data_IF_462716683167
#
_entry.id   IF_462716683167
#
_cell.length_a   1.000
_cell.length_b   1.000
_cell.length_c   1.000
_cell.angle_alpha   90.00
_cell.angle_beta   90.00
_cell.angle_gamma   90.00
#
_symmetry.space_group_name_H-M   'P 1'
#
loop_
_entity.id
_entity.type
_entity.pdbx_description
1 polymer ?
#
# COMPACT_ATOMS: atom_id res chain seq x y z
N UNK A 1 55.82 73.33 47.78
CA UNK A 1 55.79 73.33 46.22
C UNK A 1 55.38 71.76 45.62
N UNK A 2 54.09 71.31 45.65
CA UNK A 2 53.82 70.18 45.34
C UNK A 2 52.51 70.29 44.50
N UNK A 3 52.89 69.78 42.96
CA UNK A 3 51.68 69.54 41.78
C UNK A 3 51.82 68.54 41.92
N UNK A 4 49.71 68.20 41.87
CA UNK A 4 48.99 67.09 41.65
C UNK A 4 48.66 67.21 40.77
N UNK A 5 48.70 66.03 40.00
CA UNK A 5 48.65 65.58 38.74
C UNK A 5 47.22 64.63 38.40
N UNK A 6 46.31 66.14 37.88
CA UNK A 6 44.42 65.02 37.64
C UNK A 6 44.75 63.96 37.14
N UNK A 7 43.86 63.09 37.56
CA UNK A 7 43.53 61.56 36.62
C UNK A 7 42.58 61.65 35.47
N UNK A 8 42.28 61.80 34.45
CA UNK A 8 41.07 61.66 33.79
C UNK A 8 40.58 60.42 33.68
N UNK A 9 39.52 60.09 33.88
CA UNK A 9 38.56 58.83 33.81
C UNK A 9 38.35 58.99 32.61
N UNK A 10 38.48 57.79 31.66
CA UNK A 10 38.32 57.78 30.31
C UNK A 10 36.95 56.52 30.36
N UNK A 11 35.75 57.12 30.05
CA UNK A 11 34.35 56.53 30.32
C UNK A 11 34.74 55.17 28.89
N UNK A 12 34.75 54.52 28.92
CA UNK A 12 34.32 53.40 27.78
C UNK A 12 33.02 52.75 27.71
N UNK A 13 32.47 53.70 26.83
CA UNK A 13 31.54 53.04 26.20
C UNK A 13 31.65 52.19 25.70
N UNK A 14 30.77 50.57 25.99
CA UNK A 14 30.74 48.90 25.38
C UNK A 14 29.65 49.38 25.06
N UNK A 15 29.19 49.66 23.45
CA UNK A 15 28.13 49.23 23.25
C UNK A 15 27.72 47.30 22.76
N UNK A 16 26.50 46.65 23.16
CA UNK A 16 26.57 45.56 22.99
C UNK A 16 26.02 45.46 21.53
N UNK A 17 26.79 44.51 20.94
CA UNK A 17 26.59 43.85 20.05
C UNK A 17 25.62 42.89 19.83
N UNK A 18 23.99 43.54 19.67
CA UNK A 18 23.11 42.58 19.35
C UNK A 18 22.87 41.30 17.81
N UNK A 19 23.70 40.63 18.31
CA UNK A 19 23.63 39.37 17.30
C UNK A 19 22.22 38.70 17.23
N UNK A 20 21.80 39.13 15.92
CA UNK A 20 20.43 38.96 15.34
C UNK A 20 20.62 37.35 14.73
N UNK A 21 20.18 36.31 15.44
CA UNK A 21 20.70 35.14 14.72
C UNK A 21 19.06 34.90 13.92
N UNK A 22 19.42 35.09 12.45
CA UNK A 22 18.71 34.73 11.65
C UNK A 22 18.40 32.98 11.44
N UNK A 23 17.75 32.45 12.13
CA UNK A 23 17.18 31.23 12.29
C UNK A 23 16.41 30.62 10.64
N UNK A 24 17.57 30.69 9.94
CA UNK A 24 17.00 29.90 8.66
C UNK A 24 16.04 28.74 9.22
N UNK A 25 15.01 28.62 9.21
CA UNK A 25 13.67 28.04 9.18
C UNK A 25 13.76 27.17 7.49
N UNK A 26 13.98 26.26 7.51
CA UNK A 26 13.83 25.15 6.12
C UNK A 26 12.21 24.98 6.40
N UNK A 27 11.59 25.40 5.78
CA UNK A 27 10.57 25.16 4.89
C UNK A 27 10.36 23.99 4.07
N UNK A 28 10.60 22.48 4.80
CA UNK A 28 9.96 21.76 3.88
C UNK A 28 8.79 21.54 3.05
N UNK A 29 8.43 21.79 2.11
CA UNK A 29 7.06 21.70 1.48
C UNK A 29 6.46 20.44 1.97
N UNK A 30 5.66 20.16 2.50
CA UNK A 30 4.84 18.90 3.51
C UNK A 30 4.95 17.69 2.40
N UNK A 31 4.86 16.83 2.82
CA UNK A 31 4.99 15.25 1.60
C UNK A 31 3.23 15.46 1.03
N UNK A 32 3.06 15.74 0.11
CA UNK A 32 1.44 15.06 -0.23
C UNK A 32 1.43 14.05 -0.02
N UNK A 33 -0.18 13.83 1.01
CA UNK A 33 -0.46 12.07 1.08
C UNK A 33 -0.40 11.70 -0.15
N UNK A 34 0.23 9.56 -0.45
CA UNK A 34 -0.36 9.22 -1.54
C UNK A 34 -1.66 8.34 -1.56
N UNK A 35 -1.95 7.91 -2.53
CA UNK A 35 -3.28 7.65 -2.88
C UNK A 35 -3.56 6.33 -2.09
N UNK A 36 -5.00 6.04 -1.59
CA UNK A 36 -5.11 4.87 -0.72
C UNK A 36 -5.43 3.17 -1.14
N UNK A 37 -4.20 2.63 -0.95
CA UNK A 37 -4.50 1.21 -1.61
C UNK A 37 -5.33 0.64 -0.48
N UNK A 38 -6.35 -0.05 -0.66
CA UNK A 38 -7.69 -0.71 -0.16
C UNK A 38 -7.13 -2.62 -0.70
N UNK A 39 -7.40 -3.48 0.33
CA UNK A 39 -8.09 -4.70 0.06
C UNK A 39 -9.58 -4.91 -0.57
N UNK A 40 -9.80 -5.07 -1.14
CA UNK A 40 -11.54 -5.20 -1.26
C UNK A 40 -11.70 -6.47 -0.72
N UNK A 41 -13.02 -6.45 -0.06
CA UNK A 41 -13.48 -7.14 1.19
C UNK A 41 -13.82 -8.29 0.27
N UNK A 42 -14.78 -8.62 -0.53
CA UNK A 42 -15.77 -9.49 -1.58
C UNK A 42 -14.92 -10.18 -2.42
N UNK A 43 -13.54 -9.94 -2.56
CA UNK A 43 -11.96 -10.02 -3.81
C UNK A 43 -11.01 -10.70 -3.00
N UNK A 44 -11.08 -10.53 -1.62
CA UNK A 44 -9.47 -10.46 -0.36
C UNK A 44 -9.33 -12.45 -0.57
N UNK A 45 -10.19 -12.88 -0.87
CA UNK A 45 -10.27 -14.17 -0.80
C UNK A 45 -10.38 -15.11 -1.68
N UNK A 46 -10.04 -16.22 -1.74
CA UNK A 46 -10.29 -17.20 -3.86
C UNK A 46 -10.22 -18.60 -3.00
N UNK A 47 -11.60 -19.09 -3.17
CA UNK A 47 -11.86 -20.84 -2.43
C UNK A 47 -12.14 -21.59 -3.53
N UNK A 48 -11.21 -22.42 -3.95
CA UNK A 48 -10.96 -23.68 -5.04
C UNK A 48 -11.42 -24.79 -4.14
N UNK A 49 -12.65 -25.06 -4.73
CA UNK A 49 -13.39 -26.42 -4.86
C UNK A 49 -12.72 -27.31 -5.33
N UNK A 50 -12.31 -29.07 -5.56
CA UNK A 50 -12.25 -29.47 -6.22
C UNK A 50 -13.12 -29.57 -7.59
N UNK A 51 -12.81 -30.50 -8.26
CA UNK A 51 -13.84 -30.74 -9.56
C UNK A 51 -14.78 -31.47 -9.39
N UNK A 52 -16.20 -30.85 -10.14
CA UNK A 52 -17.16 -31.31 -9.92
C UNK A 52 -18.22 -30.60 -9.23
N UNK A 53 -19.54 -30.84 -8.98
CA UNK A 53 -20.50 -30.08 -8.48
C UNK A 53 -20.69 -29.54 -6.83
N UNK A 54 -19.66 -30.49 -6.02
CA UNK A 54 -19.64 -30.17 -5.08
C UNK A 54 -19.11 -28.78 -4.44
N UNK A 55 -20.13 -28.23 -3.41
CA UNK A 55 -19.52 -26.80 -2.65
C UNK A 55 -19.16 -26.91 -1.12
N UNK A 56 -19.02 -28.38 -0.73
CA UNK A 56 -19.30 -28.39 0.58
C UNK A 56 -17.74 -27.61 0.61
N UNK A 57 -18.02 -27.87 2.85
CA UNK A 57 -16.47 -27.39 3.19
C UNK A 57 -15.55 -28.92 3.03
N UNK A 58 -16.23 -29.86 2.96
CA UNK A 58 -15.31 -31.15 2.64
C UNK A 58 -14.59 -31.23 1.33
N UNK A 59 -15.08 -30.37 -0.11
CA UNK A 59 -14.83 -30.18 -1.23
C UNK A 59 -13.69 -29.08 -1.74
N UNK A 60 -13.22 -28.62 -0.16
CA UNK A 60 -12.25 -27.36 -0.63
C UNK A 60 -10.94 -28.16 -1.00
N UNK A 61 -10.30 -27.62 -1.83
CA UNK A 61 -8.79 -28.05 -2.02
C UNK A 61 -8.14 -27.34 -1.67
N UNK A 62 -8.08 -25.82 -1.58
CA UNK A 62 -7.26 -24.38 -1.20
C UNK A 62 -8.35 -23.42 -0.60
N UNK A 63 -7.65 -22.56 0.21
CA UNK A 63 -8.07 -21.27 0.04
C UNK A 63 -7.09 -20.06 0.28
N UNK A 64 -6.89 -19.47 -0.72
CA UNK A 64 -6.19 -18.21 -1.18
C UNK A 64 -6.48 -16.94 -0.09
N UNK A 65 -6.01 -15.90 0.13
CA UNK A 65 -6.08 -14.86 1.01
C UNK A 65 -4.98 -13.90 0.81
N UNK A 66 -5.17 -12.49 0.36
CA UNK A 66 -4.83 -11.46 0.51
C UNK A 66 -4.73 -11.11 1.83
N UNK A 67 -3.54 -11.35 2.49
CA UNK A 67 -3.30 -10.89 4.32
C UNK A 67 -2.89 -9.17 4.45
N UNK A 68 -2.44 -8.59 3.48
CA UNK A 68 -1.78 -7.31 4.01
C UNK A 68 -0.95 -6.73 2.44
N UNK A 69 -1.07 -5.75 2.57
CA UNK A 69 0.36 -4.75 1.60
C UNK A 69 1.12 -3.68 2.39
N UNK A 70 1.94 -3.53 1.73
CA UNK A 70 2.85 -2.46 2.14
C UNK A 70 3.91 -1.65 0.59
N UNK A 71 3.43 -0.44 0.95
CA UNK A 71 3.61 0.27 0.05
C UNK A 71 4.09 1.94 -0.07
N UNK A 72 4.46 2.80 -0.90
CA UNK A 72 4.98 3.81 -1.10
C UNK A 72 4.83 4.64 -2.13
N UNK A 73 4.76 6.08 -2.35
CA UNK A 73 4.55 6.63 -3.62
C UNK A 73 5.72 7.36 -3.78
N UNK A 74 5.54 7.95 -4.86
CA UNK A 74 6.90 9.22 -5.20
C UNK A 74 5.70 10.44 -6.38
N UNK A 75 5.62 11.31 -6.10
CA UNK A 75 4.88 12.38 -6.38
C UNK A 75 5.44 12.96 -7.54
N UNK A 76 5.23 13.39 -9.04
CA UNK A 76 5.65 13.68 -9.83
C UNK A 76 5.12 15.06 -10.53
N UNK A 77 5.18 15.95 -11.38
CA UNK A 77 4.17 17.11 -12.18
C UNK A 77 3.09 17.05 -12.35
N UNK A 78 2.90 15.58 -13.14
CA UNK A 78 1.47 15.37 -13.28
C UNK A 78 1.08 13.90 -13.22
N UNK A 79 1.77 13.14 -12.65
CA UNK A 79 1.88 11.66 -12.05
C UNK A 79 1.96 11.13 -10.64
N UNK A 80 1.56 10.27 -10.28
CA UNK A 80 1.89 9.69 -8.60
C UNK A 80 2.32 8.23 -9.39
N UNK A 81 3.69 7.63 -8.74
CA UNK A 81 3.57 6.72 -8.94
C UNK A 81 3.25 5.47 -7.81
N UNK A 82 2.87 4.81 -7.73
CA UNK A 82 2.67 3.74 -6.20
C UNK A 82 2.81 2.47 -6.34
N UNK A 83 4.14 1.97 -5.54
CA UNK A 83 4.75 1.12 -5.68
C UNK A 83 4.32 0.45 -4.29
N UNK A 84 3.77 -0.93 -4.21
CA UNK A 84 3.35 -1.85 -3.18
C UNK A 84 4.28 -3.22 -3.20
N UNK A 85 3.91 -4.15 -2.40
CA UNK A 85 4.53 -5.59 -1.92
C UNK A 85 2.72 -6.10 -2.09
N UNK A 86 2.26 -6.86 -2.07
CA UNK A 86 1.32 -7.75 -1.83
C UNK A 86 1.37 -9.20 -0.94
N UNK A 87 0.82 -9.01 0.11
CA UNK A 87 1.13 -10.37 0.98
C UNK A 87 -0.03 -11.42 0.81
N UNK A 88 0.57 -12.51 0.53
CA UNK A 88 -0.36 -13.83 -0.14
C UNK A 88 -0.34 -14.99 1.37
N UNK A 89 -1.49 -15.87 1.54
CA UNK A 89 -1.58 -17.21 2.38
C UNK A 89 -2.21 -18.10 1.61
N UNK A 90 -1.66 -19.19 1.53
CA UNK A 90 -2.87 -20.42 0.84
C UNK A 90 -2.85 -21.37 2.16
N UNK A 91 -4.17 -21.72 2.54
CA UNK A 91 -4.43 -22.97 3.46
C UNK A 91 -4.87 -24.03 2.68
N UNK A 92 -4.51 -24.91 3.09
CA UNK A 92 -4.79 -26.64 2.20
C UNK A 92 -6.32 -26.70 2.95
N UNK A 93 -7.69 -27.01 2.20
CA UNK A 93 -8.23 -27.46 2.66
C UNK A 93 -8.56 -29.05 2.70
N UNK A 94 -9.90 -29.17 3.25
CA UNK A 94 -9.91 -31.12 3.78
C UNK A 94 -9.76 -32.11 2.36
N UNK A 95 -9.98 -31.33 1.10
CA UNK A 95 -10.00 -31.76 -0.14
C UNK A 95 -8.20 -31.44 -1.01
N UNK A 96 -7.35 -30.78 0.06
CA UNK A 96 -5.81 -30.68 -0.54
C UNK A 96 -4.86 -31.32 -1.29
N UNK A 97 -4.44 -31.71 -2.33
CA UNK A 97 -3.37 -31.93 -3.31
C UNK A 97 -2.15 -31.88 -3.27
N UNK A 98 -1.93 -30.67 -2.45
CA UNK A 98 -0.44 -29.84 -3.14
C UNK A 98 -0.08 -29.30 -4.21
N UNK A 99 1.03 -29.21 -4.33
CA UNK A 99 1.79 -28.22 -5.89
C UNK A 99 1.74 -27.37 -6.00
N UNK A 100 1.68 -26.85 -7.72
CA UNK A 100 1.37 -25.33 -7.40
C UNK A 100 0.51 -24.56 -8.32
N UNK A 101 -0.18 -24.02 -8.05
CA UNK A 101 -1.17 -23.35 -9.19
C UNK A 101 -1.04 -21.62 -9.27
N UNK A 102 -1.57 -21.17 -10.81
CA UNK A 102 -1.41 -20.50 -10.88
C UNK A 102 -2.53 -19.71 -9.62
N UNK A 103 -2.53 -17.93 -9.05
CA UNK A 103 -3.47 -17.27 -9.26
C UNK A 103 -3.59 -15.86 -9.55
N UNK A 104 -4.64 -15.45 -9.44
CA UNK A 104 -4.83 -14.00 -10.62
C UNK A 104 -5.36 -13.12 -9.68
N UNK A 105 -4.61 -12.18 -9.63
CA UNK A 105 -5.43 -11.30 -8.69
C UNK A 105 -5.13 -9.47 -9.48
N UNK A 106 -6.28 -8.65 -9.26
CA UNK A 106 -6.03 -6.99 -9.42
C UNK A 106 -5.33 -6.03 -9.08
N UNK A 107 -5.00 -4.96 -9.67
CA UNK A 107 -5.06 -3.67 -9.15
C UNK A 107 -6.20 -3.14 -9.93
N UNK A 108 -6.76 -2.29 -9.32
CA UNK A 108 -7.69 -1.50 -9.93
C UNK A 108 -8.29 -0.17 -9.48
N UNK A 109 -8.32 1.08 -10.05
CA UNK A 109 -8.43 2.15 -9.72
C UNK A 109 -9.68 2.31 -10.82
N UNK A 110 -11.16 2.47 -9.75
CA UNK A 110 -12.50 2.76 -10.31
C UNK A 110 -12.78 4.39 -11.27
N UNK A 111 -11.90 5.17 -10.96
CA UNK A 111 -11.92 6.56 -11.27
C UNK A 111 -11.27 6.40 -12.49
N UNK A 112 -10.88 5.53 -13.23
CA UNK A 112 -10.50 5.16 -15.15
C UNK A 112 -11.19 4.11 -15.54
N UNK A 113 -12.33 3.57 -15.13
CA UNK A 113 -13.13 2.60 -15.60
C UNK A 113 -13.84 3.29 -16.32
N UNK A 114 -13.62 2.88 -17.71
CA UNK A 114 -13.47 1.67 -18.27
C UNK A 114 -12.34 1.49 -18.73
N UNK A 115 -11.37 2.47 -18.72
CA UNK A 115 -9.65 2.80 -19.35
C UNK A 115 -9.10 1.21 -19.22
N UNK A 116 -8.21 1.15 -20.23
CA UNK A 116 -7.22 -0.11 -19.63
C UNK A 116 -6.63 0.28 -18.47
N UNK A 117 -6.28 0.98 -17.98
CA UNK A 117 -5.52 1.65 -16.54
C UNK A 117 -6.64 1.97 -15.58
N UNK A 118 -7.37 1.64 -15.86
CA UNK A 118 -8.58 1.27 -14.65
C UNK A 118 -8.71 0.29 -14.03
N UNK A 119 -7.62 -1.08 -14.70
CA UNK A 119 -7.87 -2.48 -13.86
C UNK A 119 -6.76 -3.15 -14.57
N UNK A 120 -6.13 -4.01 -13.86
CA UNK A 120 -4.94 -4.57 -14.68
C UNK A 120 -4.85 -5.96 -13.65
N UNK A 121 -4.82 -6.75 -14.60
CA UNK A 121 -4.86 -8.19 -13.39
C UNK A 121 -2.92 -9.22 -13.86
N UNK A 122 -2.71 -9.96 -12.74
CA UNK A 122 -1.57 -10.15 -12.51
C UNK A 122 -1.72 -11.26 -12.42
N UNK A 123 -0.77 -12.26 -12.50
CA UNK A 123 -0.63 -13.30 -12.29
C UNK A 123 0.86 -13.89 -11.81
N UNK A 124 0.64 -15.10 -10.56
CA UNK A 124 1.41 -15.19 -10.01
C UNK A 124 1.29 -16.49 -9.11
N UNK A 125 2.17 -17.26 -9.17
CA UNK A 125 2.95 -19.03 -8.73
C UNK A 125 2.47 -19.20 -7.50
N UNK A 126 1.63 -19.73 -6.55
CA UNK A 126 1.24 -20.25 -5.51
C UNK A 126 1.98 -21.59 -4.95
N UNK A 127 2.80 -22.14 -4.41
CA UNK A 127 2.96 -23.26 -3.73
C UNK A 127 1.30 -23.47 -2.88
N UNK A 128 1.20 -24.77 -3.23
CA UNK A 128 -0.25 -25.18 -2.18
C UNK A 128 0.10 -26.16 -1.12
N UNK A 129 -0.31 -25.92 0.14
CA UNK A 129 -0.15 -27.45 0.45
C UNK A 129 -0.81 -28.23 0.71
N UNK A 130 -0.65 -29.85 1.03
CA UNK A 130 -0.74 -31.09 0.49
C UNK A 130 -1.64 -31.42 1.71
N UNK A 131 -1.60 -30.88 2.78
CA UNK A 131 -2.38 -31.49 3.97
C UNK A 131 -3.79 -30.17 4.75
N UNK A 132 -4.59 -30.85 5.13
CA UNK A 132 -5.45 -29.76 5.23
C UNK A 132 -4.95 -29.07 6.86
N UNK A 133 -5.69 -27.46 6.46
CA UNK A 133 -5.00 -26.79 7.64
C UNK A 133 -3.24 -26.37 7.40
N UNK A 134 -2.89 -27.08 6.80
CA UNK A 134 -1.43 -26.68 6.53
C UNK A 134 -1.28 -24.83 5.28
N UNK A 135 -0.39 -24.12 6.20
CA UNK A 135 -0.45 -22.78 5.38
C UNK A 135 0.92 -22.78 4.68
N UNK A 136 0.76 -22.40 3.73
CA UNK A 136 2.10 -21.13 3.20
C UNK A 136 1.57 -19.73 2.64
N UNK A 137 2.84 -19.06 2.95
CA UNK A 137 2.78 -17.95 2.79
C UNK A 137 3.74 -17.35 1.69
N UNK A 138 3.70 -16.01 0.75
CA UNK A 138 4.29 -16.12 0.11
C UNK A 138 4.15 -13.93 -0.43
N UNK A 139 4.87 -13.63 -1.08
CA UNK A 139 4.49 -11.91 -1.20
C UNK A 139 5.47 -11.83 -2.56
N UNK A 140 4.70 -10.94 -3.49
CA UNK A 140 4.18 -10.54 -4.70
C UNK A 140 5.08 -8.79 -4.77
N UNK A 141 6.26 -8.62 -4.81
CA UNK A 141 6.69 -7.62 -4.86
C UNK A 141 6.60 -6.76 -6.08
N UNK A 142 7.09 -5.24 -5.64
CA UNK A 142 6.97 -4.41 -6.59
C UNK A 142 5.94 -3.94 -7.35
N UNK A 143 4.88 -4.39 -7.24
CA UNK A 143 3.59 -4.30 -7.98
C UNK A 143 3.81 -2.36 -8.23
N UNK A 144 3.54 -1.98 -9.26
CA UNK A 144 3.57 -0.70 -9.36
C UNK A 144 2.39 -0.03 -10.48
N UNK A 145 2.10 0.92 -10.28
CA UNK A 145 0.67 1.68 -10.91
C UNK A 145 0.82 3.23 -10.67
N UNK A 146 1.00 3.52 -11.81
CA UNK A 146 0.80 5.00 -12.35
C UNK A 146 -0.43 5.72 -12.48
N UNK A 147 -0.95 6.67 -11.58
CA UNK A 147 -2.19 7.30 -11.88
C UNK A 147 -1.54 8.59 -12.08
N UNK A 148 -2.17 9.24 -13.72
CA UNK A 148 -1.89 10.59 -13.69
C UNK A 148 -2.65 11.35 -13.17
N UNK A 149 -2.16 13.21 -13.03
CA UNK A 149 -2.93 13.80 -12.13
C UNK A 149 -3.43 14.63 -12.68
N UNK A 150 -4.22 15.56 -13.06
CA UNK A 150 -4.99 17.27 -13.87
C UNK A 150 -3.92 17.77 -12.20
N UNK A 151 -3.70 19.15 -12.77
CA UNK A 151 -3.20 20.10 -12.14
C UNK A 151 -3.99 20.71 -11.01
N UNK A 152 -3.21 20.44 -9.94
CA UNK A 152 -4.02 20.84 -8.62
C UNK A 152 -4.91 19.55 -8.28
N UNK A 153 -5.05 18.45 -8.42
CA UNK A 153 -5.39 17.63 -8.07
C UNK A 153 -4.71 16.61 -7.28
N UNK A 154 -5.52 16.29 -5.98
CA UNK A 154 -4.52 15.48 -4.96
C UNK A 154 -4.75 13.92 -5.25
N UNK A 155 -2.77 13.37 -5.05
CA UNK A 155 -3.15 12.40 -5.23
C UNK A 155 -4.21 11.30 -4.67
N UNK A 156 -4.21 11.34 -2.86
CA UNK A 156 -5.08 11.23 -1.99
C UNK A 156 -6.89 11.17 -2.52
N UNK A 157 -6.85 11.35 -3.14
CA UNK A 157 -8.28 11.21 -4.17
C UNK A 157 -8.56 10.06 -4.98
N UNK A 158 -7.34 9.16 -5.02
CA UNK A 158 -7.64 7.93 -5.38
C UNK A 158 -7.64 6.65 -4.80
N UNK A 159 -8.59 5.63 -5.17
CA UNK A 159 -8.10 4.70 -4.49
C UNK A 159 -7.61 3.40 -5.31
N UNK A 160 -6.53 2.79 -5.14
CA UNK A 160 -6.71 1.44 -5.52
C UNK A 160 -6.55 0.38 -4.96
N UNK A 161 -7.57 -0.39 -5.46
CA UNK A 161 -8.61 -1.52 -5.24
C UNK A 161 -6.90 -2.61 -5.28
N UNK A 162 -7.22 -3.65 -4.62
CA UNK A 162 -6.47 -5.13 -4.73
C UNK A 162 -7.57 -6.15 -4.40
N UNK A 163 -7.65 -7.27 -5.00
CA UNK A 163 -8.28 -8.19 -4.88
C UNK A 163 -7.58 -9.35 -5.74
N UNK A 164 -8.53 -10.66 -5.44
CA UNK A 164 -7.96 -11.63 -6.76
C UNK A 164 -9.56 -11.65 -7.77
N UNK A 165 -8.97 -11.48 -8.79
CA UNK A 165 -9.78 -12.23 -9.86
C UNK A 165 -10.42 -13.52 -10.15
N UNK A 166 -11.65 -13.02 -9.49
CA UNK A 166 -12.77 -14.78 -9.02
C UNK A 166 -13.38 -14.40 -10.31
N UNK A 167 -14.31 -15.99 -10.29
CA UNK A 167 -15.07 -16.04 -11.32
C UNK A 167 -16.53 -16.16 -10.47
N UNK A 168 -17.89 -15.86 -11.47
CA UNK A 168 -18.59 -15.42 -10.69
C UNK A 168 -19.42 -16.26 -9.54
N UNK A 169 -18.81 -17.73 -9.39
CA UNK A 169 -19.25 -18.52 -8.38
C UNK A 169 -18.44 -18.61 -7.34
N UNK A 170 -17.84 -18.15 -7.29
CA UNK A 170 -16.15 -17.33 -6.34
C UNK A 170 -16.76 -16.18 -5.70
N UNK A 171 -16.98 -15.49 -6.41
CA UNK A 171 -17.78 -14.13 -5.92
C UNK A 171 -19.03 -14.43 -5.18
N UNK A 172 -20.31 -14.65 -5.76
CA UNK A 172 -21.39 -15.04 -5.16
C UNK A 172 -20.94 -16.11 -3.91
N UNK A 173 -19.93 -16.88 -3.73
CA UNK A 173 -19.37 -17.79 -2.61
C UNK A 173 -19.07 -16.58 -1.52
N UNK A 174 -18.13 -16.04 -1.80
CA UNK A 174 -17.69 -15.29 -0.93
C UNK A 174 -18.76 -13.92 -0.29
N UNK A 175 -19.54 -13.28 -1.30
CA UNK A 175 -21.16 -12.51 -0.70
C UNK A 175 -21.75 -13.34 -0.13
N UNK A 176 -22.12 -14.43 -0.13
CA UNK A 176 -23.36 -15.38 0.80
C UNK A 176 -22.21 -15.62 2.33
N UNK A 177 -21.05 -15.56 2.36
CA UNK A 177 -20.46 -15.63 3.46
C UNK A 177 -20.45 -14.28 4.70
N UNK A 178 -20.35 -13.62 3.70
CA UNK A 178 -20.32 -11.82 4.16
C UNK A 178 -21.75 -11.38 4.48
N UNK A 179 -22.98 -12.16 4.03
CA UNK A 179 -23.97 -11.70 4.50
C UNK A 179 -24.64 -12.63 6.25
N UNK A 180 -23.77 -13.19 6.69
CA UNK A 180 -24.08 -14.19 7.77
C UNK A 180 -23.42 -13.49 8.97
#
# INVERSE_FOLDING_TARGET
MTLRPSVARALALILPVTALLVVAGCSSKPIPPCPNVRVDSATSTLTKFKDGPGRDVTDIEYQAEITGYNGQCVHHEDEVDVTFDVDFAVTGGPAAKGGTAPLYYFVAIPQFFPEPTGKRIIDTQAKLPDQANARTRFQETGVRVTIPLKKDQPAAGFDVYVGFQLDNAQLDFNRSRMQK
#
